data_IF_031298636232
#
_entry.id   IF_031298636232
#
_cell.length_a   1.000
_cell.length_b   1.000
_cell.length_c   1.000
_cell.angle_alpha   90.00
_cell.angle_beta   90.00
_cell.angle_gamma   90.00
#
_symmetry.space_group_name_H-M   'P 1'
#
loop_
_entity.id
_entity.type
_entity.pdbx_description
1 polymer ?
#
# COMPACT_ATOMS: atom_id res chain seq x y z
N UNK A 1 73.79 -0.16 -1.68
CA UNK A 1 72.59 0.11 -2.31
C UNK A 1 71.87 -1.29 -2.43
N UNK A 2 72.07 -2.51 -1.76
CA UNK A 2 71.08 -3.80 -1.86
C UNK A 2 69.79 -3.02 -0.57
N UNK A 3 70.63 -2.70 0.64
CA UNK A 3 69.70 -2.72 1.68
C UNK A 3 68.36 -1.48 1.33
N UNK A 4 68.86 -0.87 0.79
CA UNK A 4 68.08 0.78 0.71
C UNK A 4 66.53 -0.44 -0.38
N UNK A 5 67.06 -0.87 -1.51
CA UNK A 5 66.32 -1.85 -2.30
C UNK A 5 65.38 -2.82 -1.67
N UNK A 6 65.88 -3.45 -0.70
CA UNK A 6 65.09 -4.19 0.38
C UNK A 6 64.32 -3.82 1.03
N UNK A 7 64.16 -2.48 1.67
CA UNK A 7 63.20 -1.68 2.56
C UNK A 7 62.73 -1.16 2.26
N UNK A 8 62.50 -1.13 0.67
CA UNK A 8 61.25 -0.57 -0.72
C UNK A 8 60.65 -1.13 -0.94
N UNK A 9 60.99 -2.49 -1.13
CA UNK A 9 60.08 -3.59 -1.93
C UNK A 9 59.57 -4.25 -1.27
N UNK A 10 59.32 -4.69 0.13
CA UNK A 10 58.67 -5.41 1.50
C UNK A 10 57.70 -4.51 1.09
N UNK A 11 56.98 -3.25 1.75
CA UNK A 11 55.80 -2.40 1.75
C UNK A 11 54.99 -2.92 0.07
N UNK A 12 55.34 -2.32 -0.61
CA UNK A 12 55.10 -2.80 -2.18
C UNK A 12 54.40 -3.82 -2.28
N UNK A 13 55.34 -5.22 -1.50
CA UNK A 13 54.60 -6.79 -1.84
C UNK A 13 53.48 -6.38 -0.72
N UNK A 14 53.84 -6.10 0.07
CA UNK A 14 52.64 -6.37 1.28
C UNK A 14 50.96 -5.13 0.72
N UNK A 15 51.39 -4.06 0.26
CA UNK A 15 50.10 -3.56 -0.57
C UNK A 15 49.85 -4.41 -2.21
N UNK A 16 50.46 -5.21 -2.53
CA UNK A 16 50.16 -5.63 -3.72
C UNK A 16 49.24 -7.18 -2.97
N UNK A 17 49.49 -7.58 -2.18
CA UNK A 17 49.06 -8.62 -1.51
C UNK A 17 47.76 -8.07 -0.57
N UNK A 18 47.97 -7.06 -0.13
CA UNK A 18 46.27 -7.04 0.72
C UNK A 18 45.30 -6.65 -0.43
N UNK A 19 46.10 -5.57 -2.02
CA UNK A 19 45.10 -5.36 -2.78
C UNK A 19 44.23 -6.73 -3.77
N UNK A 20 45.36 -7.60 -3.54
CA UNK A 20 44.38 -9.64 -4.13
C UNK A 20 43.63 -9.65 -2.80
N UNK A 21 44.01 -9.73 -1.35
CA UNK A 21 42.64 -10.07 -0.47
C UNK A 21 41.91 -9.07 -0.86
N UNK A 22 41.70 -8.12 -0.76
CA UNK A 22 40.38 -6.98 -1.18
C UNK A 22 39.67 -7.59 -2.09
N UNK A 23 40.20 -7.69 -3.27
CA UNK A 23 39.64 -8.00 -4.43
C UNK A 23 39.15 -9.30 -4.50
N UNK A 24 39.50 -10.31 -3.58
CA UNK A 24 39.34 -11.67 -2.85
C UNK A 24 37.96 -11.62 -1.75
N UNK A 25 37.54 -10.38 -1.58
CA UNK A 25 36.18 -10.12 -0.61
C UNK A 25 36.91 -10.50 0.71
N UNK A 26 37.86 -10.48 1.17
CA UNK A 26 38.77 -9.82 2.49
C UNK A 26 38.39 -8.17 2.83
N UNK A 27 37.83 -6.98 3.10
CA UNK A 27 37.61 -6.16 3.65
C UNK A 27 37.92 -5.92 4.67
N UNK A 28 38.06 -6.75 5.39
CA UNK A 28 39.05 -6.13 6.52
C UNK A 28 40.66 -6.20 6.48
N UNK A 29 41.21 -6.30 5.72
CA UNK A 29 42.76 -6.33 5.16
C UNK A 29 43.17 -4.85 5.49
N UNK A 30 43.98 -4.71 5.88
CA UNK A 30 45.18 -3.44 6.17
C UNK A 30 46.33 -3.10 5.95
N UNK A 31 47.06 -2.64 5.51
CA UNK A 31 48.69 -2.34 5.00
C UNK A 31 48.75 -1.31 6.26
N UNK A 32 49.77 -1.71 7.27
CA UNK A 32 50.60 -1.39 7.88
C UNK A 32 51.57 -0.39 7.46
N UNK A 33 51.18 1.45 8.28
CA UNK A 33 51.72 2.38 7.25
C UNK A 33 53.66 2.27 7.61
N UNK A 34 54.20 2.26 6.79
CA UNK A 34 55.75 1.96 6.85
C UNK A 34 56.52 3.33 7.52
N UNK A 35 57.73 3.80 8.00
CA UNK A 35 58.34 4.63 8.37
C UNK A 35 58.81 5.63 6.66
N UNK A 36 58.83 5.18 5.76
CA UNK A 36 59.06 6.17 4.98
C UNK A 36 57.40 7.24 4.31
N UNK A 37 57.58 8.47 4.49
CA UNK A 37 56.31 9.22 4.13
C UNK A 37 55.69 8.36 3.14
N UNK A 38 56.04 8.59 1.72
CA UNK A 38 55.25 8.42 0.39
C UNK A 38 55.08 6.90 0.66
N UNK A 39 54.97 5.67 1.31
CA UNK A 39 54.73 4.65 1.36
C UNK A 39 53.89 4.54 2.77
N UNK A 40 53.88 5.43 3.55
CA UNK A 40 52.89 5.81 4.52
C UNK A 40 51.13 6.09 4.05
N UNK A 41 51.64 7.48 2.88
CA UNK A 41 50.68 7.94 1.85
C UNK A 41 49.96 6.75 1.80
N UNK A 42 50.72 5.90 0.87
CA UNK A 42 50.00 5.38 0.16
C UNK A 42 49.13 4.11 0.67
N UNK A 43 49.47 3.27 2.36
CA UNK A 43 49.17 2.64 2.86
C UNK A 43 48.41 3.01 2.92
N UNK A 44 48.16 4.35 3.96
CA UNK A 44 47.01 5.20 4.20
C UNK A 44 45.46 5.49 3.38
N UNK A 45 46.27 5.35 2.29
CA UNK A 45 45.52 5.45 1.03
C UNK A 45 44.37 4.05 0.85
N UNK A 46 45.10 3.43 0.66
CA UNK A 46 44.48 2.07 0.55
C UNK A 46 43.93 2.08 2.11
N UNK A 47 44.43 1.71 2.89
CA UNK A 47 43.02 1.58 3.99
C UNK A 47 41.87 2.53 3.73
N UNK A 48 42.18 3.61 3.85
CA UNK A 48 40.84 4.64 3.50
C UNK A 48 39.68 3.92 2.84
N UNK A 49 40.45 3.75 1.69
CA UNK A 49 39.61 3.10 0.13
C UNK A 49 38.98 1.76 0.54
N UNK A 50 39.67 0.91 1.60
CA UNK A 50 39.33 -0.49 1.46
C UNK A 50 37.95 -0.40 2.77
N UNK A 51 38.50 1.15 3.68
CA UNK A 51 36.92 1.05 4.63
C UNK A 51 35.66 2.11 4.01
N UNK A 52 36.08 2.71 3.20
CA UNK A 52 35.16 3.45 2.15
C UNK A 52 34.67 2.41 1.31
N UNK A 53 35.18 1.84 0.91
CA UNK A 53 34.40 0.54 -0.35
C UNK A 53 33.38 -0.52 0.95
N UNK A 54 33.87 -0.85 1.83
CA UNK A 54 33.91 -1.59 2.90
C UNK A 54 32.39 -0.73 3.65
N UNK A 55 32.02 0.16 3.39
CA UNK A 55 31.18 0.79 4.16
C UNK A 55 30.36 1.13 3.00
N UNK A 56 30.06 1.35 2.11
CA UNK A 56 29.39 1.86 0.80
C UNK A 56 29.17 0.08 0.66
N UNK A 57 29.45 -0.92 0.72
CA UNK A 57 28.57 -2.31 0.28
C UNK A 57 27.85 -2.51 1.73
N UNK A 58 28.58 -2.28 2.77
CA UNK A 58 27.42 -2.38 3.82
C UNK A 58 26.04 -1.76 3.98
N UNK A 59 25.94 -0.44 3.06
CA UNK A 59 24.89 0.60 3.15
C UNK A 59 24.38 0.13 1.91
N UNK A 60 24.64 0.03 0.52
CA UNK A 60 24.01 -0.72 -0.61
C UNK A 60 23.26 -2.52 -0.41
N UNK A 61 24.08 -3.01 0.59
CA UNK A 61 23.10 -4.40 1.40
C UNK A 61 21.82 -3.78 2.31
N UNK A 62 22.51 -2.87 2.85
CA UNK A 62 21.05 -2.52 3.90
C UNK A 62 20.14 -1.87 2.78
N UNK A 63 20.16 -0.96 2.02
CA UNK A 63 19.15 -0.38 1.14
C UNK A 63 18.43 -1.44 -0.01
N UNK A 64 19.59 -2.44 -0.25
CA UNK A 64 18.62 -3.82 -0.88
C UNK A 64 17.44 -4.32 0.19
N UNK A 65 18.24 -4.83 1.23
CA UNK A 65 17.74 -5.40 2.08
C UNK A 65 15.90 -4.63 2.59
N UNK A 66 16.08 -3.30 2.41
CA UNK A 66 14.83 -2.33 2.75
C UNK A 66 14.45 -2.64 1.29
N UNK A 67 14.41 -2.19 0.40
CA UNK A 67 13.64 -2.16 -0.91
C UNK A 67 12.89 -3.74 -1.06
N UNK A 68 13.47 -5.01 -0.66
CA UNK A 68 12.91 -5.82 -0.45
C UNK A 68 11.94 -6.15 0.34
N UNK A 69 12.21 -5.53 1.42
CA UNK A 69 11.41 -5.54 3.34
C UNK A 69 9.92 -4.45 2.31
N UNK A 70 10.19 -2.99 1.71
CA UNK A 70 9.13 -2.74 1.06
C UNK A 70 8.31 -3.57 0.06
N UNK A 71 9.05 -4.26 -0.60
CA UNK A 71 8.29 -4.91 -1.99
C UNK A 71 7.52 -5.90 -1.27
N UNK A 72 7.86 -6.39 -0.36
CA UNK A 72 7.01 -7.40 0.20
C UNK A 72 5.73 -7.31 1.13
N UNK A 73 6.33 -5.89 1.27
CA UNK A 73 4.75 -5.19 2.38
C UNK A 73 3.75 -4.91 1.10
N UNK A 74 4.49 -4.36 0.49
CA UNK A 74 3.21 -4.06 -0.94
C UNK A 74 2.61 -5.46 -1.30
N UNK A 75 3.24 -6.65 -1.06
CA UNK A 75 3.01 -7.56 -2.28
C UNK A 75 1.81 -8.66 -1.25
N UNK A 76 1.95 -8.30 0.14
CA UNK A 76 1.48 -9.05 1.24
C UNK A 76 0.30 -8.43 1.32
N UNK A 77 0.40 -7.11 1.25
CA UNK A 77 -0.73 -6.25 1.75
C UNK A 77 -1.97 -7.01 1.01
N UNK A 78 -3.44 -6.51 2.07
CA UNK A 78 -4.95 -7.27 1.89
C UNK A 78 -5.29 -6.33 0.97
N UNK A 79 -4.74 -4.61 0.84
CA UNK A 79 -5.45 -3.62 0.30
C UNK A 79 -4.93 -4.01 -1.83
N UNK A 80 -5.31 -3.62 -2.83
CA UNK A 80 -4.61 -3.84 -3.89
C UNK A 80 -3.91 -2.51 -3.84
N UNK A 81 -2.94 -2.17 -4.35
CA UNK A 81 -1.70 -1.36 -4.96
C UNK A 81 -1.50 -1.52 -5.87
N UNK A 82 -1.38 -0.18 -6.53
CA UNK A 82 -1.26 -0.28 -7.66
C UNK A 82 -0.83 1.15 -7.95
N UNK A 83 0.02 1.32 -8.91
CA UNK A 83 0.62 2.84 -9.28
C UNK A 83 0.09 2.96 -10.89
N UNK A 84 -0.17 3.96 -11.82
CA UNK A 84 -0.34 4.32 -13.16
C UNK A 84 0.92 5.58 -13.04
N UNK A 85 1.02 5.65 -14.55
CA UNK A 85 1.80 6.75 -15.18
C UNK A 85 1.06 7.61 -15.25
N UNK A 86 1.27 9.18 -16.36
CA UNK A 86 0.35 10.45 -16.34
C UNK A 86 -1.07 9.76 -17.54
N UNK A 87 -0.58 9.02 -17.99
CA UNK A 87 -1.25 8.83 -18.86
C UNK A 87 -2.15 7.68 -18.60
N UNK A 88 -2.06 7.22 -17.56
CA UNK A 88 -3.23 6.40 -16.56
C UNK A 88 -3.03 4.97 -17.32
N UNK A 89 -1.90 4.53 -17.51
CA UNK A 89 -1.09 3.33 -17.62
C UNK A 89 -0.72 2.75 -16.48
N UNK A 90 -1.03 1.65 -16.14
CA UNK A 90 -1.09 0.47 -15.07
C UNK A 90 0.68 0.92 -15.16
N UNK A 91 1.53 0.75 -14.07
CA UNK A 91 3.11 0.25 -13.73
C UNK A 91 3.16 -0.52 -12.93
N UNK A 92 2.82 -0.56 -11.97
CA UNK A 92 2.59 -1.82 -10.83
C UNK A 92 1.26 -2.52 -10.42
N UNK A 93 1.15 -3.46 -9.94
CA UNK A 93 0.29 -4.35 -9.64
C UNK A 93 0.28 -5.39 -8.79
N UNK A 94 0.15 -5.67 -7.60
CA UNK A 94 0.25 -6.29 -6.17
C UNK A 94 -0.69 -7.35 -6.35
N UNK A 95 -0.39 -8.20 -5.91
CA UNK A 95 -1.42 -10.00 -5.44
C UNK A 95 -3.02 -9.39 -4.97
N UNK A 96 -2.71 -8.52 -4.32
CA UNK A 96 -4.39 -8.15 -3.75
C UNK A 96 -5.32 -7.75 -5.00
N UNK A 97 -4.44 -6.79 -5.76
CA UNK A 97 -4.85 -6.90 -7.44
C UNK A 97 -4.92 -7.46 -8.17
N UNK A 98 -4.29 -8.48 -8.26
CA UNK A 98 -4.95 -9.52 -9.04
C UNK A 98 -5.68 -10.39 -8.02
N UNK A 99 -5.96 -10.65 -7.24
CA UNK A 99 -6.96 -11.39 -6.64
C UNK A 99 -8.64 -10.57 -6.63
N UNK A 100 -8.57 -9.35 -6.11
CA UNK A 100 -10.44 -8.21 -6.36
C UNK A 100 -9.93 -8.33 -8.08
N UNK A 101 -9.40 -8.13 -8.47
CA UNK A 101 -9.70 -7.94 -10.29
C UNK A 101 -9.69 -8.67 -11.46
N UNK A 102 -8.74 -10.20 -10.61
CA UNK A 102 -8.71 -10.94 -11.79
C UNK A 102 -7.83 -11.12 -12.74
N UNK A 103 -7.09 -9.52 -12.94
CA UNK A 103 -5.60 -10.14 -14.12
C UNK A 103 -4.12 -9.57 -13.44
N UNK A 104 -3.49 -10.92 -13.70
CA UNK A 104 -2.11 -11.16 -13.53
C UNK A 104 -1.80 -9.63 -13.94
N UNK A 105 -0.35 -9.37 -12.74
CA UNK A 105 0.33 -8.53 -13.37
C UNK A 105 0.76 -8.21 -14.67
N UNK A 106 1.37 -9.08 -15.59
CA UNK A 106 1.48 -9.47 -16.88
C UNK A 106 0.95 -9.09 -17.74
N UNK A 107 -0.83 -9.52 -17.46
CA UNK A 107 -1.49 -8.78 -18.49
C UNK A 107 -1.78 -7.33 -18.59
N UNK A 108 -1.56 -6.70 -17.29
CA UNK A 108 -2.25 -5.01 -17.20
C UNK A 108 -0.74 -4.44 -17.26
N UNK A 109 0.09 -4.48 -16.58
CA UNK A 109 1.34 -3.67 -16.81
C UNK A 109 1.75 -2.69 -18.25
N UNK A 110 1.29 -1.61 -18.54
CA UNK A 110 1.88 -1.09 -19.68
C UNK A 110 0.19 -1.09 -20.22
N UNK A 111 -1.19 -1.71 -19.57
CA UNK A 111 -1.91 -1.26 -20.13
C UNK A 111 -3.34 0.25 -19.37
N UNK A 112 -3.95 0.74 -20.04
CA UNK A 112 -4.80 1.49 -19.38
C UNK A 112 -5.74 1.35 -18.58
N UNK A 113 -5.88 1.93 -17.22
CA UNK A 113 -6.61 1.79 -16.43
C UNK A 113 -7.94 1.62 -16.48
N UNK A 114 -8.73 1.88 -17.74
CA UNK A 114 -9.63 1.53 -17.81
C UNK A 114 -10.67 0.22 -18.63
N UNK A 115 -9.00 -0.96 -18.54
CA UNK A 115 -9.91 -2.05 -18.78
C UNK A 115 -10.54 -2.63 -17.48
N UNK A 116 -10.87 -1.48 -16.82
CA UNK A 116 -11.29 -1.82 -14.86
C UNK A 116 -12.46 -1.30 -14.66
N UNK A 117 -13.14 -0.44 -16.40
CA UNK A 117 -13.96 0.55 -16.41
C UNK A 117 -15.27 -0.45 -17.02
N UNK A 118 -16.48 -0.24 -16.18
CA UNK A 118 -17.77 -0.91 -16.88
C UNK A 118 -17.71 0.30 -18.17
N UNK A 119 -18.49 -0.74 -19.05
CA UNK A 119 -18.52 -0.81 -20.69
C UNK A 119 -19.28 1.05 -20.65
N UNK A 120 -17.97 1.59 -21.69
CA UNK A 120 -19.25 2.76 -21.75
C UNK A 120 -18.14 4.49 -20.98
N UNK A 121 -17.37 4.21 -20.30
CA UNK A 121 -16.87 5.34 -19.83
C UNK A 121 -16.16 5.90 -20.14
N UNK A 122 -16.23 6.53 -21.52
CA UNK A 122 -14.60 7.07 -21.84
C UNK A 122 -14.96 8.70 -21.03
N UNK A 123 -15.54 9.41 -20.29
CA UNK A 123 -15.76 10.44 -20.15
C UNK A 123 -15.31 10.26 -18.63
N UNK A 124 -15.54 9.16 -17.81
CA UNK A 124 -14.99 8.92 -16.27
C UNK A 124 -13.19 8.56 -16.38
N UNK A 125 -12.84 8.28 -17.52
CA UNK A 125 -11.40 8.43 -17.97
C UNK A 125 -11.02 9.47 -18.39
N UNK A 126 -11.17 10.48 -18.86
CA UNK A 126 -11.26 11.66 -19.05
C UNK A 126 -10.76 12.54 -17.92
N UNK A 127 -12.00 12.11 -16.97
CA UNK A 127 -11.79 12.64 -15.70
C UNK A 127 -10.88 12.26 -14.45
N UNK A 128 -10.66 11.07 -14.73
CA UNK A 128 -9.32 9.95 -14.47
C UNK A 128 -8.12 11.03 -14.38
N UNK A 129 -7.80 10.88 -16.00
CA UNK A 129 -6.63 11.28 -16.38
C UNK A 129 -6.24 12.75 -16.30
N UNK A 130 -7.41 13.98 -15.72
CA UNK A 130 -7.55 15.12 -15.37
C UNK A 130 -6.98 15.02 -13.73
N UNK A 131 -7.21 13.98 -12.77
CA UNK A 131 -7.44 13.80 -11.39
C UNK A 131 -6.04 13.45 -11.34
N UNK A 132 -5.25 12.52 -12.37
CA UNK A 132 -4.39 11.96 -11.85
C UNK A 132 -3.06 12.94 -12.37
N UNK A 133 -3.08 13.90 -13.83
CA UNK A 133 -2.60 14.83 -13.78
C UNK A 133 -2.60 16.52 -13.30
N UNK A 134 -3.70 16.38 -11.77
CA UNK A 134 -3.67 17.20 -10.85
C UNK A 134 -2.56 17.41 -9.85
N UNK A 135 -1.96 16.42 -10.14
CA UNK A 135 -1.40 15.77 -8.31
C UNK A 135 -2.09 16.31 -7.46
N UNK A 136 -2.94 15.77 -6.92
CA UNK A 136 -4.03 16.28 -5.76
C UNK A 136 -3.98 14.32 -5.29
N UNK A 137 -4.52 14.33 -3.77
CA UNK A 137 -4.54 13.61 -3.11
C UNK A 137 -6.10 13.53 -3.22
N UNK A 138 -6.86 12.52 -3.37
CA UNK A 138 -8.35 11.83 -2.95
C UNK A 138 -8.65 10.04 -2.61
N UNK A 139 -10.22 10.37 -1.97
CA UNK A 139 -10.79 9.27 -2.49
C UNK A 139 -12.00 8.94 -2.96
N UNK A 140 -12.43 7.85 -3.48
CA UNK A 140 -13.65 7.80 -4.01
C UNK A 140 -13.97 6.41 -4.09
N UNK A 141 -15.49 6.35 -3.88
CA UNK A 141 -16.24 5.00 -4.15
C UNK A 141 -16.30 4.60 -5.63
N UNK A 142 -15.97 3.77 -6.53
CA UNK A 142 -16.53 3.22 -7.91
C UNK A 142 -16.80 2.08 -8.12
N UNK A 143 -17.51 1.51 -9.10
CA UNK A 143 -17.59 0.27 -10.00
C UNK A 143 -16.31 0.17 -10.51
N UNK A 144 -16.09 -1.17 -10.46
CA UNK A 144 -15.02 -1.15 -11.66
C UNK A 144 -15.78 -2.86 -11.98
N UNK A 145 -14.73 -3.14 -13.15
CA UNK A 145 -15.36 -4.42 -13.66
C UNK A 145 -14.05 -5.57 -13.99
N UNK A 146 -13.98 -7.33 -13.15
CA UNK A 146 -13.36 -7.44 -13.13
C UNK A 146 -12.95 -8.35 -14.25
N UNK A 147 -11.92 -9.28 -14.37
CA UNK A 147 -11.81 -9.87 -15.55
C UNK A 147 -13.09 -11.20 -15.97
N UNK A 148 -13.42 -11.64 -15.39
CA UNK A 148 -14.71 -12.67 -15.32
C UNK A 148 -15.96 -11.45 -15.77
N UNK A 149 -15.93 -10.30 -15.87
CA UNK A 149 -17.20 -9.56 -16.09
C UNK A 149 -17.83 -9.37 -15.00
N UNK A 150 -17.57 -9.60 -13.11
CA UNK A 150 -18.36 -9.48 -12.27
C UNK A 150 -17.86 -7.84 -11.98
N UNK A 151 -19.40 -7.25 -10.97
CA UNK A 151 -18.91 -5.64 -10.72
C UNK A 151 -18.42 -5.77 -9.41
N UNK A 152 -17.18 -5.22 -9.00
CA UNK A 152 -16.31 -5.04 -7.98
C UNK A 152 -16.64 -3.45 -7.72
N UNK A 153 -17.13 -3.59 -6.15
CA UNK A 153 -17.44 -1.91 -5.74
C UNK A 153 -16.07 -1.75 -4.91
N UNK A 154 -15.60 -0.89 -5.35
CA UNK A 154 -14.27 0.03 -4.47
C UNK A 154 -14.47 0.93 -4.03
N UNK A 155 -13.66 1.03 -3.21
CA UNK A 155 -13.15 2.21 -2.16
C UNK A 155 -11.23 2.66 -2.79
N UNK A 156 -11.56 3.25 -3.57
CA UNK A 156 -9.89 4.22 -3.85
C UNK A 156 -9.18 5.07 -2.86
N UNK A 157 -8.06 5.24 -2.43
CA UNK A 157 -7.47 6.21 -2.03
C UNK A 157 -6.20 6.50 -3.05
N UNK A 158 -6.04 7.86 -3.23
CA UNK A 158 -5.13 8.24 -4.53
C UNK A 158 -4.44 9.04 -4.06
N UNK A 159 -2.99 9.21 -4.85
CA UNK A 159 -1.91 10.14 -4.51
C UNK A 159 -0.84 10.44 -5.44
N UNK A 160 -0.27 11.44 -5.53
CA UNK A 160 0.67 11.62 -6.64
C UNK A 160 1.77 10.72 -6.33
N UNK A 161 2.75 10.56 -7.48
CA UNK A 161 4.04 9.63 -7.18
C UNK A 161 4.72 10.67 -7.88
N UNK A 162 6.19 10.82 -7.39
CA UNK A 162 7.20 11.40 -7.40
C UNK A 162 8.22 10.63 -7.50
N UNK A 163 9.05 11.13 -9.05
CA UNK A 163 10.45 10.35 -9.06
C UNK A 163 11.63 10.63 -8.33
N UNK A 164 12.76 10.46 -8.09
CA UNK A 164 13.72 10.94 -7.37
C UNK A 164 14.24 12.88 -7.38
N UNK A 165 13.97 13.13 -8.57
CA UNK A 165 14.13 14.46 -8.98
C UNK A 165 12.93 15.33 -8.23
N UNK A 166 12.29 14.87 -7.94
CA UNK A 166 10.22 14.99 -7.03
C UNK A 166 9.65 15.80 -8.49
N UNK A 167 9.53 15.25 -9.77
CA UNK A 167 8.69 15.87 -10.93
C UNK A 167 7.83 14.65 -10.57
N UNK A 168 6.22 15.09 -11.00
CA UNK A 168 5.43 14.26 -10.83
C UNK A 168 5.06 13.29 -11.95
N UNK A 169 5.62 12.12 -11.79
CA UNK A 169 5.47 11.40 -13.03
C UNK A 169 4.08 10.15 -13.14
N UNK A 170 3.31 10.60 -11.93
CA UNK A 170 2.12 9.37 -11.96
C UNK A 170 1.00 9.32 -10.45
N UNK A 171 0.64 7.89 -10.65
CA UNK A 171 -0.36 7.95 -9.50
C UNK A 171 -0.60 6.87 -8.78
N UNK A 172 -0.11 6.78 -7.17
CA UNK A 172 -0.49 5.63 -6.50
C UNK A 172 -2.28 5.11 -6.26
N UNK A 173 -2.51 3.72 -5.88
CA UNK A 173 -3.50 3.98 -5.21
C UNK A 173 -3.86 2.78 -4.88
N UNK A 174 -4.32 3.17 -3.57
CA UNK A 174 -4.63 1.63 -2.15
C UNK A 174 -6.24 1.74 -2.97
N UNK A 175 -6.35 0.67 -2.80
CA UNK A 175 -7.78 0.37 -2.99
C UNK A 175 -8.28 -1.13 -2.28
N UNK A 176 -10.19 -0.75 -2.07
CA UNK A 176 -10.34 -2.09 -0.64
C UNK A 176 -11.58 -2.38 -1.40
N UNK A 177 -12.14 -3.68 -1.43
CA UNK A 177 -12.75 -3.94 -1.93
C UNK A 177 -13.60 -3.99 -0.88
N UNK A 178 -15.07 -3.20 -1.10
CA UNK A 178 -16.38 -2.84 -0.46
C UNK A 178 -17.75 -3.65 -0.83
N UNK A 179 -17.46 -4.16 -2.02
CA UNK A 179 -18.34 -5.19 -2.03
C UNK A 179 -19.41 -6.41 -1.02
N UNK A 180 -18.60 -7.13 -0.43
CA UNK A 180 -18.95 -7.56 0.93
C UNK A 180 -19.98 -6.83 1.94
N UNK A 181 -19.03 -5.33 2.37
CA UNK A 181 -19.61 -4.86 3.11
C UNK A 181 -20.56 -3.66 2.64
N UNK A 182 -21.29 -3.48 1.53
CA UNK A 182 -22.03 -2.94 0.69
C UNK A 182 -23.50 -3.93 0.69
N UNK A 183 -23.08 -5.86 0.43
CA UNK A 183 -23.83 -6.60 0.51
C UNK A 183 -24.76 -6.55 2.36
N UNK A 184 -23.46 -6.75 3.37
CA UNK A 184 -24.09 -6.69 4.03
C UNK A 184 -24.86 -5.70 4.61
N UNK A 185 -24.63 -4.74 4.71
CA UNK A 185 -25.30 -3.51 4.66
C UNK A 185 -26.44 -3.11 4.19
N UNK A 186 -26.41 -3.28 2.91
CA UNK A 186 -27.82 -3.67 2.06
C UNK A 186 -29.07 -5.04 3.06
N UNK A 187 -28.66 -5.87 3.20
CA UNK A 187 -29.23 -7.35 4.07
C UNK A 187 -29.94 -6.94 5.11
N UNK A 188 -28.79 -5.87 5.62
CA UNK A 188 -29.11 -6.03 7.46
C UNK A 188 -30.68 -4.60 7.16
N UNK A 189 -30.18 -3.41 6.64
CA UNK A 189 -31.53 -2.62 6.37
C UNK A 189 -32.75 -2.77 5.33
N UNK A 190 -33.03 -4.45 4.99
CA UNK A 190 -33.97 -4.72 4.28
C UNK A 190 -34.42 -5.50 5.44
N UNK A 191 -33.73 -6.30 6.09
CA UNK A 191 -34.07 -7.14 7.60
C UNK A 191 -34.86 -5.93 8.13
N UNK A 192 -34.03 -5.19 8.47
CA UNK A 192 -34.94 -4.07 9.58
C UNK A 192 -36.45 -3.42 8.87
N UNK A 193 -36.33 -3.26 7.69
CA UNK A 193 -37.30 -2.53 6.55
C UNK A 193 -38.66 -3.80 6.48
N UNK A 194 -37.97 -4.99 6.60
CA UNK A 194 -39.03 -6.16 6.82
C UNK A 194 -39.85 -6.35 8.04
N UNK A 195 -39.12 -6.00 8.79
CA UNK A 195 -39.32 -6.27 10.13
C UNK A 195 -40.07 -5.07 10.79
N UNK A 196 -40.25 -4.10 10.69
CA UNK A 196 -40.59 -2.58 10.47
C UNK A 196 -42.13 -3.25 9.79
N UNK A 197 -42.36 -3.08 9.12
CA UNK A 197 -43.35 -3.39 8.22
C UNK A 197 -44.08 -4.87 8.63
N UNK A 198 -43.85 -5.64 9.42
CA UNK A 198 -44.37 -7.21 9.37
C UNK A 198 -44.91 -6.57 11.16
N UNK A 199 -44.63 -6.25 12.01
CA UNK A 199 -45.00 -5.47 13.09
C UNK A 199 -45.74 -4.10 13.13
N UNK A 200 -45.61 -3.52 11.88
CA UNK A 200 -46.92 -2.39 11.89
C UNK A 200 -48.04 -3.17 11.15
N UNK A 201 -48.41 -4.01 10.39
CA UNK A 201 -49.18 -4.80 9.72
C UNK A 201 -50.28 -5.83 10.91
N UNK A 202 -49.28 -5.97 11.78
CA UNK A 202 -49.97 -6.94 13.30
C UNK A 202 -51.28 -5.98 13.38
N UNK A 203 -52.20 -6.32 13.37
CA UNK A 203 -53.79 -6.10 14.01
C UNK A 203 -53.60 -5.85 15.84
N UNK A 204 -53.12 -6.52 16.59
CA UNK A 204 -52.88 -6.48 17.62
C UNK A 204 -51.53 -5.74 18.40
N UNK A 205 -52.00 -4.90 19.32
CA UNK A 205 -50.72 -4.35 19.90
C UNK A 205 -49.47 -4.70 20.11
N UNK A 206 -48.42 -4.83 19.60
CA UNK A 206 -47.26 -4.89 20.40
C UNK A 206 -46.30 -3.80 20.58
N UNK A 207 -45.43 -3.96 21.79
CA UNK A 207 -44.85 -3.22 22.90
C UNK A 207 -43.77 -3.79 22.87
N UNK A 208 -42.69 -3.43 22.56
CA UNK A 208 -41.28 -3.51 23.48
C UNK A 208 -40.98 -2.86 24.41
N UNK A 209 -40.05 -3.99 25.74
CA UNK A 209 -39.67 -3.09 26.71
C UNK A 209 -38.30 -3.03 27.13
N UNK A 210 -37.77 -2.04 27.93
CA UNK A 210 -36.26 -2.26 27.79
C UNK A 210 -36.34 -2.91 29.07
N UNK A 211 -35.01 -3.61 29.54
CA UNK A 211 -35.04 -4.22 30.97
C UNK A 211 -35.81 -3.63 32.38
N UNK A 212 -35.98 -2.70 31.76
CA UNK A 212 -36.33 -1.95 33.28
C UNK A 212 -37.70 -1.34 33.55
N UNK A 213 -38.07 -1.76 32.15
CA UNK A 213 -39.90 -1.89 31.88
C UNK A 213 -40.24 -0.93 31.03
N UNK A 214 -39.89 0.10 30.61
CA UNK A 214 -39.81 1.20 29.81
C UNK A 214 -39.91 0.69 28.50
N UNK A 215 -40.75 1.60 27.67
CA UNK A 215 -41.22 1.61 26.27
C UNK A 215 -40.02 1.44 25.45
N UNK A 216 -39.83 0.78 24.76
CA UNK A 216 -38.71 0.90 23.32
C UNK A 216 -38.98 0.83 21.63
N UNK A 217 -40.32 0.17 21.92
CA UNK A 217 -41.05 0.31 20.73
C UNK A 217 -42.42 0.03 20.73
N UNK A 218 -43.38 0.54 19.61
CA UNK A 218 -44.91 0.52 20.13
C UNK A 218 -45.24 0.68 18.61
N UNK A 219 -46.25 -0.78 18.14
CA UNK A 219 -46.48 -0.82 16.58
C UNK A 219 -47.81 0.54 16.96
N UNK A 220 -48.55 0.82 15.43
CA UNK A 220 -49.49 1.60 15.35
C UNK A 220 -51.00 1.08 15.80
N UNK A 221 -51.05 -0.35 15.64
CA UNK A 221 -51.89 -1.00 16.65
C UNK A 221 -52.06 -0.82 18.49
N UNK A 222 -50.71 -1.27 19.20
CA UNK A 222 -50.69 -0.67 20.01
C UNK A 222 -51.13 0.68 20.49
N UNK A 223 -50.70 1.82 19.98
CA UNK A 223 -51.23 3.61 19.51
C UNK A 223 -52.20 3.70 19.87
N UNK A 224 -53.09 3.16 18.75
CA UNK A 224 -54.96 3.19 19.00
C UNK A 224 -55.31 2.74 20.12
N UNK A 225 -54.66 1.08 21.20
CA UNK A 225 -55.53 0.76 22.10
C UNK A 225 -54.98 1.84 22.80
N UNK A 226 -53.70 1.85 23.57
CA UNK A 226 -53.13 2.89 24.64
C UNK A 226 -53.34 4.30 24.60
N UNK A 227 -53.49 4.66 23.02
CA UNK A 227 -53.97 6.15 23.15
C UNK A 227 -52.49 6.82 22.89
N UNK A 228 -51.16 6.34 22.82
CA UNK A 228 -49.77 6.91 23.20
C UNK A 228 -49.38 7.15 21.43
N UNK A 229 -48.70 8.20 21.20
CA UNK A 229 -48.02 8.26 20.25
C UNK A 229 -46.63 7.40 20.28
N UNK A 230 -46.49 7.32 19.27
CA UNK A 230 -45.02 6.49 18.96
C UNK A 230 -43.86 6.68 19.75
N UNK A 231 -43.76 7.93 19.52
CA UNK A 231 -42.61 9.31 20.17
C UNK A 231 -42.97 9.39 21.62
N UNK A 232 -43.93 9.68 21.82
CA UNK A 232 -44.18 9.70 23.44
C UNK A 232 -44.36 8.82 24.35
N UNK A 233 -44.51 7.71 23.55
CA UNK A 233 -44.74 6.53 24.29
C UNK A 233 -42.97 5.89 24.66
N UNK A 234 -42.05 6.19 23.71
CA UNK A 234 -40.76 5.76 24.40
C UNK A 234 -40.03 6.60 25.53
N UNK A 235 -39.40 5.47 26.26
CA UNK A 235 -38.92 6.21 27.21
C UNK A 235 -40.04 5.72 28.87
N UNK A 236 -41.57 5.79 28.31
CA UNK A 236 -42.18 5.62 28.83
C UNK A 236 -42.55 3.88 30.11
N UNK A 237 -42.21 3.98 31.27
CA UNK A 237 -42.67 3.21 32.14
C UNK A 237 -43.78 2.47 31.73
N UNK A 238 -44.43 1.69 31.76
CA UNK A 238 -45.64 0.63 32.03
C UNK A 238 -45.72 0.08 33.30
#
# INVERSE_FOLDING_TARGET
LLWVAQRALRPLAGLAAAARALGGGDRGVRVPEPDAPELAALAGAFNKMAADLDATIVSLKQANARNRMFATVVEQSHAAILTKDLDGRITSWNAAAQRIFGYSAEEVIGQPISILFPTGNAEEFQALLKHVRSARTGSREAERRAKDGSIVLIAAERSPYYDEDGRHVGEISVVHDITEKRRAERALFEAQERARVALDSITDGVMRLDLSGHVEYLNGAASRITGWGAEDALGRPV
#
